data_IF_135450491072
#
_entry.id   IF_135450491072
#
_cell.length_a   1.000
_cell.length_b   1.000
_cell.length_c   1.000
_cell.angle_alpha   90.00
_cell.angle_beta   90.00
_cell.angle_gamma   90.00
#
_symmetry.space_group_name_H-M   'P 1'
#
loop_
_entity.id
_entity.type
_entity.pdbx_description
1 polymer ?
2 non-polymer ?
3 non-polymer ?
#
# COMPACT_ATOMS: atom_id res chain seq x y z
N UNK A 11 14.01 -27.01 2.92
CA UNK A 11 14.50 -25.71 2.49
C UNK A 11 13.44 -24.97 1.67
N UNK A 12 13.29 -23.69 1.98
CA UNK A 12 12.29 -22.82 1.35
C UNK A 12 12.87 -21.79 0.36
N UNK A 13 14.16 -21.84 0.09
CA UNK A 13 14.78 -20.87 -0.80
C UNK A 13 14.63 -21.21 -2.28
N UNK A 14 14.37 -20.19 -3.10
CA UNK A 14 14.44 -20.29 -4.56
C UNK A 14 14.84 -18.92 -5.13
N UNK A 15 15.31 -18.85 -6.41
CA UNK A 15 15.93 -17.60 -6.86
C UNK A 15 15.02 -16.36 -6.77
N UNK A 16 13.72 -16.55 -6.91
CA UNK A 16 12.76 -15.44 -6.82
C UNK A 16 12.54 -14.96 -5.39
N UNK A 17 12.46 -15.89 -4.45
CA UNK A 17 12.21 -15.53 -3.05
C UNK A 17 13.49 -15.35 -2.25
N UNK A 18 14.60 -15.20 -2.95
CA UNK A 18 15.89 -15.01 -2.29
C UNK A 18 16.09 -13.55 -1.93
N UNK A 19 16.84 -13.29 -0.84
CA UNK A 19 17.21 -11.93 -0.45
C UNK A 19 17.83 -11.20 -1.63
N UNK A 20 17.78 -9.87 -1.64
CA UNK A 20 18.17 -9.15 -2.83
C UNK A 20 19.54 -8.60 -2.54
N UNK A 21 20.50 -9.08 -3.34
CA UNK A 21 21.91 -8.79 -3.14
C UNK A 21 22.18 -7.31 -3.34
N UNK A 22 23.14 -6.79 -2.56
CA UNK A 22 23.55 -5.40 -2.64
C UNK A 22 23.78 -4.94 -4.07
N UNK A 23 24.50 -5.73 -4.85
CA UNK A 23 24.74 -5.39 -6.24
C UNK A 23 23.47 -5.42 -7.10
N UNK A 24 22.46 -6.18 -6.68
CA UNK A 24 21.23 -6.22 -7.46
C UNK A 24 20.26 -5.07 -7.16
N UNK A 25 20.61 -4.20 -6.21
CA UNK A 25 19.67 -3.17 -5.76
C UNK A 25 19.65 -1.98 -6.70
N UNK A 26 18.48 -1.37 -6.86
CA UNK A 26 18.29 -0.38 -7.92
C UNK A 26 17.48 0.86 -7.55
N UNK A 27 16.98 0.95 -6.32
CA UNK A 27 16.14 2.08 -5.94
C UNK A 27 16.74 2.97 -4.85
N UNK A 28 17.10 4.20 -5.21
CA UNK A 28 17.62 5.11 -4.21
C UNK A 28 16.46 5.94 -3.66
N UNK A 29 16.78 6.98 -2.87
CA UNK A 29 15.75 7.83 -2.25
C UNK A 29 14.94 8.68 -3.22
N UNK A 30 15.57 9.20 -4.27
CA UNK A 30 14.85 10.03 -5.22
C UNK A 30 13.87 9.17 -6.02
N UNK A 31 14.23 7.93 -6.27
CA UNK A 31 13.43 7.09 -7.15
C UNK A 31 12.20 6.64 -6.40
N UNK A 32 12.37 6.38 -5.11
CA UNK A 32 11.28 5.95 -4.26
C UNK A 32 10.22 7.04 -4.07
N UNK A 33 10.67 8.28 -3.93
CA UNK A 33 9.77 9.43 -3.95
C UNK A 33 9.02 9.51 -5.26
N UNK A 34 9.70 9.16 -6.35
CA UNK A 34 9.14 9.30 -7.69
C UNK A 34 8.14 8.18 -7.96
N UNK A 35 8.27 7.10 -7.20
CA UNK A 35 7.33 5.99 -7.29
C UNK A 35 6.10 6.31 -6.46
N UNK A 36 6.33 6.79 -5.24
CA UNK A 36 5.25 7.08 -4.30
C UNK A 36 4.34 8.22 -4.77
N UNK A 37 4.92 9.16 -5.51
CA UNK A 37 4.17 10.32 -5.98
C UNK A 37 3.13 9.83 -6.98
N UNK A 38 3.55 8.99 -7.92
CA UNK A 38 2.66 8.47 -8.94
C UNK A 38 1.75 7.39 -8.35
N UNK A 39 2.23 6.70 -7.33
CA UNK A 39 1.45 5.66 -6.65
C UNK A 39 0.29 6.23 -5.83
N UNK A 40 0.42 7.47 -5.39
CA UNK A 40 -0.64 8.10 -4.60
C UNK A 40 -1.73 8.69 -5.49
N UNK A 41 -1.36 9.02 -6.72
CA UNK A 41 -2.32 9.54 -7.69
C UNK A 41 -3.18 8.42 -8.25
N UNK A 42 -4.35 8.22 -7.66
CA UNK A 42 -5.25 7.17 -8.11
C UNK A 42 -6.68 7.38 -7.63
N UNK A 43 -7.62 7.10 -8.52
CA UNK A 43 -9.06 7.32 -8.35
C UNK A 43 -9.62 7.24 -6.93
N UNK A 44 -9.23 6.19 -6.20
CA UNK A 44 -9.83 5.89 -4.90
C UNK A 44 -9.85 7.07 -3.93
N UNK A 45 -8.80 7.89 -3.95
CA UNK A 45 -8.73 9.01 -3.01
C UNK A 45 -9.71 10.11 -3.39
N UNK A 46 -10.14 10.16 -4.65
CA UNK A 46 -11.23 11.06 -5.02
C UNK A 46 -12.45 10.72 -4.18
N UNK A 47 -12.80 9.44 -4.16
CA UNK A 47 -13.96 8.95 -3.43
C UNK A 47 -13.85 9.21 -1.95
N UNK A 48 -12.72 8.81 -1.37
CA UNK A 48 -12.53 8.94 0.07
C UNK A 48 -12.63 10.40 0.47
N UNK A 49 -11.87 11.26 -0.19
CA UNK A 49 -11.77 12.66 0.22
C UNK A 49 -13.05 13.39 -0.16
N UNK A 50 -13.69 12.91 -1.22
CA UNK A 50 -15.00 13.38 -1.63
C UNK A 50 -16.10 13.15 -0.60
N UNK A 51 -16.31 11.89 -0.24
CA UNK A 51 -17.24 11.51 0.81
C UNK A 51 -16.92 12.18 2.15
N UNK A 52 -15.66 12.56 2.36
CA UNK A 52 -15.32 13.28 3.58
C UNK A 52 -15.98 14.65 3.65
N UNK A 53 -16.31 15.23 2.51
CA UNK A 53 -16.89 16.56 2.49
C UNK A 53 -18.26 16.54 3.19
N UNK A 54 -18.88 15.37 3.22
CA UNK A 54 -20.06 15.15 4.06
C UNK A 54 -19.84 15.45 5.54
N UNK A 55 -18.65 15.16 6.07
CA UNK A 55 -18.46 15.30 7.51
C UNK A 55 -17.59 16.51 7.90
N UNK A 56 -16.74 16.94 6.98
CA UNK A 56 -15.87 18.10 7.24
C UNK A 56 -15.76 18.95 5.98
N UNK A 57 -15.26 20.16 6.14
CA UNK A 57 -15.02 21.01 4.98
C UNK A 57 -13.63 20.73 4.43
N UNK A 58 -13.46 20.98 3.14
CA UNK A 58 -12.23 20.67 2.39
C UNK A 58 -10.87 20.87 3.05
N UNK A 59 -10.61 22.06 3.62
CA UNK A 59 -9.31 22.27 4.27
C UNK A 59 -9.02 21.27 5.39
N UNK A 60 -10.01 20.97 6.22
CA UNK A 60 -9.81 19.93 7.24
C UNK A 60 -9.53 18.57 6.63
N UNK A 61 -10.16 18.26 5.49
CA UNK A 61 -9.98 16.98 4.83
C UNK A 61 -8.55 16.84 4.34
N UNK A 62 -8.05 17.93 3.75
CA UNK A 62 -6.66 18.05 3.36
C UNK A 62 -5.72 17.83 4.54
N UNK A 63 -6.13 18.30 5.71
CA UNK A 63 -5.35 18.14 6.93
C UNK A 63 -5.42 16.69 7.41
N UNK A 64 -6.61 16.11 7.35
CA UNK A 64 -6.78 14.70 7.70
C UNK A 64 -5.95 13.82 6.76
N UNK A 65 -5.76 14.31 5.53
CA UNK A 65 -4.94 13.61 4.54
C UNK A 65 -3.45 13.70 4.87
N UNK A 66 -2.97 14.93 5.05
CA UNK A 66 -1.59 15.18 5.48
C UNK A 66 -1.25 14.48 6.79
N UNK A 67 -2.19 14.45 7.72
CA UNK A 67 -1.97 13.76 8.99
C UNK A 67 -1.89 12.25 8.80
N UNK A 68 -2.85 11.68 8.08
CA UNK A 68 -2.85 10.26 7.80
C UNK A 68 -1.66 9.81 6.98
N UNK A 69 -1.22 10.67 6.07
CA UNK A 69 0.00 10.45 5.31
C UNK A 69 1.22 10.39 6.22
N UNK A 70 1.24 11.27 7.23
CA UNK A 70 2.38 11.37 8.12
C UNK A 70 2.51 10.17 9.06
N UNK A 71 1.39 9.69 9.60
CA UNK A 71 1.45 8.50 10.45
C UNK A 71 1.89 7.29 9.65
N UNK A 72 1.47 7.23 8.40
CA UNK A 72 1.84 6.14 7.51
C UNK A 72 3.35 6.10 7.31
N UNK A 73 3.92 7.27 7.04
CA UNK A 73 5.37 7.43 6.94
C UNK A 73 6.15 7.09 8.22
N UNK A 74 5.73 7.62 9.36
CA UNK A 74 6.24 7.17 10.65
C UNK A 74 6.21 5.65 10.82
N UNK A 75 5.19 5.01 10.27
CA UNK A 75 5.10 3.57 10.28
C UNK A 75 6.08 2.94 9.29
N UNK A 76 6.24 3.60 8.15
CA UNK A 76 7.14 3.14 7.10
C UNK A 76 8.60 3.10 7.56
N UNK A 77 9.05 4.17 8.20
CA UNK A 77 10.38 4.23 8.82
C UNK A 77 10.79 2.95 9.55
N UNK A 78 9.82 2.29 10.18
CA UNK A 78 10.07 1.08 10.95
C UNK A 78 9.87 -0.22 10.14
N UNK A 79 8.79 -0.27 9.35
CA UNK A 79 8.44 -1.47 8.61
C UNK A 79 9.34 -1.70 7.41
N UNK A 80 10.16 -0.71 7.07
CA UNK A 80 10.95 -0.81 5.84
C UNK A 80 12.39 -1.18 6.16
N UNK A 81 12.76 -1.15 7.43
CA UNK A 81 14.17 -1.15 7.79
C UNK A 81 14.83 -2.49 7.54
N UNK A 82 14.11 -3.57 7.79
CA UNK A 82 14.66 -4.90 7.57
C UNK A 82 14.75 -5.24 6.10
N UNK A 83 13.82 -4.73 5.30
CA UNK A 83 13.79 -5.05 3.88
C UNK A 83 14.89 -4.32 3.14
N UNK A 84 15.13 -3.07 3.54
CA UNK A 84 16.20 -2.29 2.96
C UNK A 84 17.55 -2.91 3.30
N UNK A 85 17.74 -3.21 4.57
CA UNK A 85 19.02 -3.71 5.05
C UNK A 85 19.27 -5.13 4.51
N UNK A 86 18.25 -5.98 4.55
CA UNK A 86 18.44 -7.41 4.25
C UNK A 86 17.82 -7.92 2.95
N UNK A 87 17.22 -7.04 2.15
CA UNK A 87 16.64 -7.45 0.89
C UNK A 87 15.53 -8.50 0.87
N UNK A 88 14.82 -8.68 1.97
CA UNK A 88 13.84 -9.76 2.05
C UNK A 88 12.39 -9.36 1.75
N UNK A 89 11.61 -10.36 1.35
CA UNK A 89 10.15 -10.31 1.23
C UNK A 89 9.40 -9.83 2.48
N UNK A 90 8.15 -9.41 2.27
CA UNK A 90 7.17 -9.33 3.35
C UNK A 90 6.83 -10.73 3.82
N UNK A 91 6.41 -11.56 2.87
CA UNK A 91 5.94 -12.92 3.15
C UNK A 91 7.02 -13.70 3.89
N UNK A 92 8.26 -13.55 3.45
CA UNK A 92 9.38 -14.18 4.14
C UNK A 92 9.58 -13.60 5.54
N UNK A 93 9.53 -12.28 5.67
CA UNK A 93 9.74 -11.62 6.96
C UNK A 93 8.72 -11.93 8.07
N UNK A 94 7.50 -12.28 7.69
CA UNK A 94 6.47 -12.58 8.68
C UNK A 94 6.75 -13.89 9.40
N UNK A 95 7.58 -14.72 8.77
CA UNK A 95 7.95 -16.03 9.31
C UNK A 95 8.59 -15.92 10.70
N UNK A 96 9.16 -14.76 11.01
CA UNK A 96 9.90 -14.54 12.26
C UNK A 96 8.99 -14.64 13.51
N UNK A 97 8.05 -13.69 13.70
CA UNK A 97 7.25 -13.76 14.93
C UNK A 97 6.18 -14.84 14.88
N UNK A 98 5.43 -14.89 13.80
CA UNK A 98 4.47 -15.97 13.57
C UNK A 98 5.29 -17.17 13.14
N UNK A 99 4.69 -18.32 12.89
CA UNK A 99 5.52 -19.44 12.51
C UNK A 99 6.10 -19.31 11.12
N UNK A 100 6.81 -20.34 10.67
CA UNK A 100 7.19 -20.46 9.28
C UNK A 100 5.96 -20.72 8.41
N UNK A 101 4.96 -21.34 9.04
CA UNK A 101 3.71 -21.64 8.38
C UNK A 101 2.61 -20.80 9.01
N UNK A 102 2.67 -20.68 10.35
CA UNK A 102 1.78 -19.79 11.07
C UNK A 102 1.72 -18.37 10.51
N UNK A 103 2.81 -17.89 9.93
CA UNK A 103 2.81 -16.59 9.26
C UNK A 103 1.81 -16.52 8.10
N UNK A 104 1.53 -17.67 7.49
CA UNK A 104 0.60 -17.74 6.37
C UNK A 104 -0.81 -17.23 6.72
N UNK A 105 -1.17 -17.30 7.99
CA UNK A 105 -2.49 -16.84 8.43
C UNK A 105 -2.63 -15.32 8.26
N UNK A 106 -1.90 -14.48 9.03
CA UNK A 106 -2.02 -13.07 8.70
C UNK A 106 -1.68 -12.74 7.25
N UNK A 107 -0.67 -13.39 6.69
CA UNK A 107 -0.29 -13.11 5.32
C UNK A 107 -1.40 -13.43 4.32
N UNK A 108 -2.20 -14.46 4.61
CA UNK A 108 -3.32 -14.77 3.73
C UNK A 108 -4.41 -13.72 3.83
N UNK A 109 -4.65 -13.25 5.05
CA UNK A 109 -5.51 -12.09 5.28
C UNK A 109 -5.04 -10.94 4.42
N UNK A 110 -3.74 -10.68 4.48
CA UNK A 110 -3.20 -9.51 3.82
C UNK A 110 -3.11 -9.70 2.31
N UNK A 111 -2.73 -10.89 1.86
CA UNK A 111 -2.67 -11.11 0.42
C UNK A 111 -4.06 -10.99 -0.21
N UNK A 112 -5.08 -11.32 0.58
CA UNK A 112 -6.47 -11.22 0.16
C UNK A 112 -6.93 -9.78 0.00
N UNK A 113 -6.65 -8.98 1.03
CA UNK A 113 -6.84 -7.54 1.01
C UNK A 113 -6.16 -6.98 -0.23
N UNK A 114 -4.88 -7.31 -0.38
CA UNK A 114 -4.03 -6.78 -1.44
C UNK A 114 -4.70 -7.11 -2.78
N UNK A 115 -5.11 -8.37 -2.90
CA UNK A 115 -5.78 -8.90 -4.07
C UNK A 115 -7.10 -8.18 -4.37
N UNK A 116 -7.87 -7.90 -3.32
CA UNK A 116 -9.10 -7.12 -3.43
C UNK A 116 -8.89 -5.76 -4.09
N UNK A 117 -7.82 -5.06 -3.74
CA UNK A 117 -7.54 -3.77 -4.35
C UNK A 117 -7.16 -3.90 -5.82
N UNK A 118 -6.52 -5.00 -6.18
CA UNK A 118 -6.07 -5.20 -7.55
C UNK A 118 -7.21 -5.33 -8.54
N UNK A 119 -8.23 -6.09 -8.18
CA UNK A 119 -9.39 -6.24 -9.04
C UNK A 119 -10.23 -4.99 -9.06
N UNK A 120 -10.23 -4.25 -7.95
CA UNK A 120 -10.92 -2.99 -7.92
C UNK A 120 -10.33 -1.96 -8.89
N UNK A 121 -9.02 -1.74 -8.82
CA UNK A 121 -8.43 -0.75 -9.71
C UNK A 121 -8.38 -1.22 -11.17
N UNK A 122 -8.31 -2.53 -11.39
CA UNK A 122 -8.34 -3.04 -12.75
C UNK A 122 -9.68 -2.67 -13.37
N UNK A 123 -10.71 -2.75 -12.55
CA UNK A 123 -12.07 -2.37 -12.91
C UNK A 123 -12.15 -0.90 -13.30
N UNK A 124 -11.67 -0.03 -12.43
CA UNK A 124 -11.66 1.40 -12.71
C UNK A 124 -10.89 1.69 -14.00
N UNK A 125 -9.76 1.01 -14.15
CA UNK A 125 -8.93 1.09 -15.35
C UNK A 125 -9.66 0.67 -16.60
N UNK A 126 -10.35 -0.45 -16.48
CA UNK A 126 -11.16 -1.03 -17.55
C UNK A 126 -12.26 -0.07 -17.96
N UNK A 127 -12.92 0.50 -16.96
CA UNK A 127 -13.96 1.49 -17.19
C UNK A 127 -13.38 2.59 -18.08
N UNK A 128 -12.15 2.98 -17.79
CA UNK A 128 -11.50 4.07 -18.50
C UNK A 128 -11.25 3.70 -19.97
N UNK A 129 -10.61 2.56 -20.21
CA UNK A 129 -10.26 2.18 -21.58
C UNK A 129 -11.52 1.98 -22.41
N UNK A 130 -12.56 1.47 -21.76
CA UNK A 130 -13.83 1.21 -22.41
C UNK A 130 -14.52 2.51 -22.80
N UNK A 131 -14.41 3.50 -21.93
CA UNK A 131 -14.89 4.84 -22.25
C UNK A 131 -14.16 5.50 -23.42
N UNK A 132 -12.84 5.36 -23.50
CA UNK A 132 -12.11 5.93 -24.64
C UNK A 132 -12.60 5.32 -25.94
N UNK A 133 -12.79 4.01 -25.94
CA UNK A 133 -13.22 3.32 -27.15
C UNK A 133 -14.65 3.65 -27.53
N UNK A 134 -15.57 3.66 -26.56
CA UNK A 134 -16.96 3.91 -26.89
C UNK A 134 -17.15 5.39 -27.25
N UNK A 135 -16.20 6.23 -26.87
CA UNK A 135 -16.16 7.62 -27.33
C UNK A 135 -15.49 7.71 -28.69
N UNK A 136 -15.33 6.57 -29.35
CA UNK A 136 -14.76 6.53 -30.69
C UNK A 136 -15.55 5.55 -31.57
N UNK A 137 -15.98 4.45 -30.96
CA UNK A 137 -16.46 3.32 -31.73
C UNK A 137 -17.85 2.93 -31.22
N UNK A 138 -18.31 3.66 -30.21
CA UNK A 138 -19.59 3.39 -29.56
C UNK A 138 -19.74 2.03 -28.91
N UNK A 139 -18.85 1.12 -29.24
CA UNK A 139 -18.80 -0.23 -28.70
C UNK A 139 -18.47 -0.16 -27.21
N UNK A 140 -19.25 -0.84 -26.37
CA UNK A 140 -19.14 -0.65 -24.93
C UNK A 140 -19.21 -1.99 -24.20
N UNK A 141 -18.22 -2.84 -24.49
CA UNK A 141 -18.04 -4.10 -23.77
C UNK A 141 -16.97 -3.87 -22.71
N UNK A 142 -17.35 -4.05 -21.46
CA UNK A 142 -16.44 -3.87 -20.33
C UNK A 142 -15.61 -5.09 -19.93
N UNK A 143 -16.25 -6.26 -19.71
CA UNK A 143 -15.48 -7.43 -19.31
C UNK A 143 -14.27 -7.79 -20.19
N UNK A 144 -14.40 -7.64 -21.51
CA UNK A 144 -13.26 -7.88 -22.38
C UNK A 144 -12.12 -6.88 -22.03
N UNK A 145 -12.46 -5.61 -21.80
CA UNK A 145 -11.46 -4.60 -21.48
C UNK A 145 -10.91 -4.79 -20.07
N UNK A 146 -11.72 -5.41 -19.21
CA UNK A 146 -11.27 -5.84 -17.91
C UNK A 146 -10.10 -6.80 -18.07
N UNK A 147 -10.40 -7.99 -18.58
CA UNK A 147 -9.38 -9.00 -18.89
C UNK A 147 -8.13 -8.45 -19.56
N UNK A 148 -8.30 -7.85 -20.74
CA UNK A 148 -7.20 -7.18 -21.45
C UNK A 148 -6.34 -6.27 -20.56
N UNK A 149 -6.96 -5.55 -19.63
CA UNK A 149 -6.16 -4.71 -18.74
C UNK A 149 -5.44 -5.52 -17.68
N UNK A 150 -6.18 -6.35 -16.96
CA UNK A 150 -5.58 -7.32 -16.05
C UNK A 150 -4.37 -7.97 -16.68
N UNK A 151 -4.52 -8.38 -17.93
CA UNK A 151 -3.46 -9.07 -18.66
C UNK A 151 -2.27 -8.15 -18.91
N UNK A 152 -2.54 -6.93 -19.36
CA UNK A 152 -1.50 -5.96 -19.68
C UNK A 152 -0.67 -5.63 -18.44
N UNK A 153 -1.34 -5.51 -17.30
CA UNK A 153 -0.67 -5.25 -16.04
C UNK A 153 0.25 -6.42 -15.71
N UNK A 154 -0.26 -7.63 -15.88
CA UNK A 154 0.54 -8.84 -15.65
C UNK A 154 1.83 -8.80 -16.45
N UNK A 155 1.73 -8.43 -17.72
CA UNK A 155 2.89 -8.47 -18.60
C UNK A 155 3.89 -7.37 -18.30
N UNK A 156 3.40 -6.20 -17.94
CA UNK A 156 4.29 -5.14 -17.48
C UNK A 156 4.81 -5.39 -16.08
N UNK A 157 4.07 -6.19 -15.31
CA UNK A 157 4.54 -6.56 -13.97
C UNK A 157 5.59 -7.65 -14.04
N UNK A 158 5.57 -8.44 -15.12
CA UNK A 158 6.65 -9.38 -15.36
C UNK A 158 8.01 -8.72 -15.25
N UNK A 159 8.09 -7.48 -15.70
CA UNK A 159 9.34 -6.74 -15.62
C UNK A 159 9.63 -6.15 -14.25
N UNK A 160 8.89 -6.64 -13.25
CA UNK A 160 8.98 -6.18 -11.87
C UNK A 160 9.23 -4.71 -11.67
N UNK A 161 10.09 -4.41 -10.69
CA UNK A 161 10.35 -3.04 -10.30
C UNK A 161 11.08 -2.19 -11.40
N UNK A 162 11.65 -2.87 -12.40
CA UNK A 162 12.35 -2.19 -13.48
C UNK A 162 11.40 -1.34 -14.29
N UNK A 163 10.28 -1.96 -14.66
CA UNK A 163 9.19 -1.27 -15.33
C UNK A 163 8.54 -0.25 -14.41
N UNK A 164 8.07 -0.71 -13.26
CA UNK A 164 7.47 0.16 -12.24
C UNK A 164 8.23 1.47 -12.14
N UNK A 165 9.56 1.37 -12.02
CA UNK A 165 10.36 2.53 -11.72
C UNK A 165 10.45 3.47 -12.92
N UNK A 166 10.51 2.91 -14.13
CA UNK A 166 10.60 3.74 -15.33
C UNK A 166 9.25 4.34 -15.70
N UNK A 167 8.20 3.55 -15.52
CA UNK A 167 6.83 3.99 -15.78
C UNK A 167 6.37 5.11 -14.85
N UNK A 168 6.79 5.05 -13.59
CA UNK A 168 6.38 6.05 -12.60
C UNK A 168 7.15 7.36 -12.66
N UNK A 169 8.39 7.34 -13.15
CA UNK A 169 9.15 8.57 -13.25
C UNK A 169 8.61 9.43 -14.38
N UNK A 170 8.20 8.80 -15.48
CA UNK A 170 7.59 9.57 -16.56
C UNK A 170 6.11 9.90 -16.33
N UNK A 171 5.37 9.02 -15.67
CA UNK A 171 3.99 9.36 -15.32
C UNK A 171 3.88 10.49 -14.32
N UNK A 172 4.74 10.48 -13.31
CA UNK A 172 4.68 11.45 -12.19
C UNK A 172 4.46 12.91 -12.61
N UNK A 173 5.37 13.47 -13.43
CA UNK A 173 5.17 14.89 -13.76
C UNK A 173 3.93 15.09 -14.62
N UNK A 174 3.70 14.17 -15.55
CA UNK A 174 2.52 14.21 -16.38
C UNK A 174 1.26 14.18 -15.52
N UNK A 175 1.19 13.20 -14.63
CA UNK A 175 0.11 13.12 -13.64
C UNK A 175 0.02 14.39 -12.79
N UNK A 176 1.16 14.89 -12.34
CA UNK A 176 1.23 16.14 -11.59
C UNK A 176 0.67 17.31 -12.40
N UNK A 177 0.96 17.32 -13.69
CA UNK A 177 0.51 18.41 -14.54
C UNK A 177 -0.97 18.27 -14.87
N UNK A 178 -1.39 17.09 -15.32
CA UNK A 178 -2.81 16.82 -15.56
C UNK A 178 -3.68 17.21 -14.36
N UNK A 179 -3.12 17.12 -13.16
CA UNK A 179 -3.84 17.41 -11.93
C UNK A 179 -3.95 18.89 -11.56
N UNK A 180 -2.84 19.61 -11.66
CA UNK A 180 -2.80 21.06 -11.48
C UNK A 180 -3.69 21.79 -12.49
N UNK A 181 -3.68 21.30 -13.73
CA UNK A 181 -4.62 21.73 -14.76
C UNK A 181 -6.08 21.58 -14.39
N UNK A 182 -6.43 20.44 -13.82
CA UNK A 182 -7.80 20.15 -13.40
C UNK A 182 -8.40 21.18 -12.45
N UNK A 183 -7.65 21.53 -11.41
CA UNK A 183 -8.05 22.61 -10.51
C UNK A 183 -8.27 23.97 -11.19
N UNK A 184 -7.44 24.30 -12.19
CA UNK A 184 -7.64 25.57 -12.88
C UNK A 184 -8.98 25.56 -13.64
N UNK A 185 -9.19 24.55 -14.47
CA UNK A 185 -10.46 24.33 -15.19
C UNK A 185 -11.73 24.39 -14.34
N UNK A 186 -11.71 23.77 -13.17
CA UNK A 186 -12.87 23.80 -12.29
C UNK A 186 -13.09 25.21 -11.79
N UNK A 187 -12.17 25.68 -10.95
CA UNK A 187 -12.22 27.00 -10.35
C UNK A 187 -12.62 28.06 -11.36
N UNK A 188 -11.89 28.11 -12.48
CA UNK A 188 -12.19 29.04 -13.56
C UNK A 188 -13.64 28.92 -14.03
N UNK A 189 -14.00 27.74 -14.54
CA UNK A 189 -15.30 27.53 -15.15
C UNK A 189 -16.46 27.73 -14.18
N UNK A 190 -16.15 27.72 -12.89
CA UNK A 190 -17.15 27.99 -11.85
C UNK A 190 -17.01 29.42 -11.34
N UNK A 191 -15.91 30.07 -11.71
CA UNK A 191 -15.64 31.48 -11.39
C UNK A 191 -15.38 31.64 -9.90
N UNK A 192 -14.57 30.74 -9.34
CA UNK A 192 -14.34 30.69 -7.90
C UNK A 192 -12.86 30.63 -7.55
N UNK A 193 -12.46 31.34 -6.50
CA UNK A 193 -11.08 31.32 -6.05
C UNK A 193 -10.81 30.04 -5.24
N UNK A 194 -9.54 29.69 -5.08
CA UNK A 194 -9.14 28.54 -4.28
C UNK A 194 -9.57 28.61 -2.81
N UNK A 195 -9.41 29.79 -2.21
CA UNK A 195 -9.74 29.97 -0.80
C UNK A 195 -11.20 29.81 -0.47
N UNK A 196 -12.06 30.15 -1.42
CA UNK A 196 -13.51 30.05 -1.24
C UNK A 196 -13.92 28.58 -1.16
N UNK A 197 -13.42 27.77 -2.09
CA UNK A 197 -13.72 26.35 -2.15
C UNK A 197 -13.19 25.64 -0.91
N UNK A 198 -12.11 26.19 -0.34
CA UNK A 198 -11.47 25.61 0.82
C UNK A 198 -12.36 25.46 2.07
N UNK A 199 -13.52 26.12 2.10
CA UNK A 199 -14.40 25.95 3.25
C UNK A 199 -15.85 25.59 2.92
N UNK A 200 -16.07 25.07 1.71
CA UNK A 200 -17.44 24.80 1.26
C UNK A 200 -18.10 23.52 1.80
N UNK A 201 -17.35 22.67 2.51
CA UNK A 201 -17.90 21.38 2.88
C UNK A 201 -18.59 21.26 4.22
N UNK A 202 -18.66 20.03 4.72
CA UNK A 202 -18.89 19.76 6.13
C UNK A 202 -20.22 20.26 6.64
N UNK A 203 -21.29 19.85 5.96
CA UNK A 203 -22.62 20.31 6.33
C UNK A 203 -23.45 19.18 6.93
N UNK A 204 -22.77 18.22 7.53
CA UNK A 204 -23.44 17.06 8.11
C UNK A 204 -22.51 16.35 9.12
N UNK A 205 -21.97 17.12 10.07
CA UNK A 205 -20.95 16.65 11.03
C UNK A 205 -21.46 15.53 11.93
N UNK A 206 -20.54 14.82 12.58
CA UNK A 206 -20.88 13.67 13.38
C UNK A 206 -19.64 12.81 13.55
N UNK A 207 -18.92 12.62 12.45
CA UNK A 207 -17.68 11.87 12.47
C UNK A 207 -16.56 12.65 13.16
N UNK A 208 -15.89 12.03 14.13
CA UNK A 208 -14.72 12.62 14.78
C UNK A 208 -13.56 12.81 13.81
N UNK A 209 -12.80 13.88 13.98
CA UNK A 209 -11.62 14.16 13.14
C UNK A 209 -10.52 13.13 13.26
N UNK A 210 -10.46 12.42 14.38
CA UNK A 210 -9.44 11.39 14.55
C UNK A 210 -9.69 10.23 13.61
N UNK A 211 -10.96 9.89 13.40
CA UNK A 211 -11.32 8.73 12.59
C UNK A 211 -11.17 9.12 11.13
N UNK A 212 -11.06 10.43 10.89
CA UNK A 212 -10.84 10.92 9.54
C UNK A 212 -9.40 10.59 9.22
N UNK A 213 -8.50 11.01 10.10
CA UNK A 213 -7.08 10.72 9.96
C UNK A 213 -6.92 9.20 9.80
N UNK A 214 -7.65 8.46 10.65
CA UNK A 214 -7.66 7.01 10.64
C UNK A 214 -8.17 6.37 9.36
N UNK A 215 -8.88 7.14 8.54
CA UNK A 215 -9.38 6.61 7.29
C UNK A 215 -8.30 6.67 6.21
N UNK A 216 -7.52 7.75 6.23
CA UNK A 216 -6.47 7.94 5.23
C UNK A 216 -5.23 7.11 5.57
N UNK A 217 -5.06 6.78 6.86
CA UNK A 217 -4.06 5.79 7.24
C UNK A 217 -4.56 4.42 6.80
N UNK A 218 -5.84 4.17 7.05
CA UNK A 218 -6.46 2.92 6.66
C UNK A 218 -6.38 2.66 5.17
N UNK A 219 -6.20 3.72 4.39
CA UNK A 219 -6.07 3.59 2.95
C UNK A 219 -4.80 2.88 2.54
N UNK A 220 -3.70 3.23 3.19
CA UNK A 220 -2.40 2.71 2.79
C UNK A 220 -1.83 1.65 3.73
N UNK A 221 -2.63 1.20 4.69
CA UNK A 221 -2.14 0.29 5.71
C UNK A 221 -1.54 -0.99 5.11
N UNK A 222 -2.19 -1.53 4.08
CA UNK A 222 -1.72 -2.76 3.44
C UNK A 222 -0.36 -2.56 2.78
N UNK A 223 -0.20 -1.45 2.08
CA UNK A 223 1.05 -1.14 1.42
C UNK A 223 2.16 -0.90 2.46
N UNK A 224 1.85 -0.08 3.45
CA UNK A 224 2.81 0.24 4.50
C UNK A 224 3.27 -1.00 5.26
N UNK A 225 2.32 -1.89 5.57
CA UNK A 225 2.62 -3.06 6.37
C UNK A 225 3.44 -4.09 5.57
N UNK A 226 3.39 -4.00 4.24
CA UNK A 226 4.15 -4.93 3.40
C UNK A 226 4.97 -4.22 2.34
N UNK A 227 5.48 -3.03 2.67
CA UNK A 227 6.39 -2.32 1.78
C UNK A 227 7.60 -3.16 1.35
N UNK A 228 8.07 -4.05 2.23
CA UNK A 228 9.21 -4.95 1.97
C UNK A 228 9.45 -5.27 0.50
N UNK A 229 8.36 -5.64 -0.15
CA UNK A 229 8.37 -6.18 -1.50
C UNK A 229 8.81 -5.12 -2.52
N UNK A 230 8.85 -3.87 -2.06
CA UNK A 230 9.32 -2.78 -2.88
C UNK A 230 10.71 -2.35 -2.44
N UNK A 231 10.93 -2.32 -1.13
CA UNK A 231 12.09 -1.63 -0.59
C UNK A 231 13.25 -2.60 -0.39
N UNK A 232 12.97 -3.90 -0.49
CA UNK A 232 14.05 -4.88 -0.61
C UNK A 232 14.87 -4.65 -1.88
N UNK A 233 14.44 -3.68 -2.68
CA UNK A 233 15.10 -3.31 -3.91
C UNK A 233 15.84 -1.99 -3.75
N UNK A 234 15.73 -1.38 -2.56
CA UNK A 234 16.38 -0.09 -2.36
C UNK A 234 17.89 -0.18 -2.16
N UNK A 235 18.55 0.94 -2.46
CA UNK A 235 20.01 0.99 -2.44
C UNK A 235 20.49 1.15 -1.00
N UNK A 236 21.42 0.31 -0.57
CA UNK A 236 21.91 0.40 0.81
C UNK A 236 23.44 0.38 0.85
N UNK A 237 24.05 1.07 1.81
CA UNK A 237 25.47 0.86 2.05
C UNK A 237 25.68 -0.06 3.26
N UNK A 238 26.10 -1.31 3.01
CA UNK A 238 26.29 -2.33 4.05
C UNK A 238 27.27 -1.92 5.15
N UNK A 239 28.20 -1.03 4.81
CA UNK A 239 29.23 -0.62 5.77
C UNK A 239 28.95 0.72 6.44
N UNK A 240 27.67 0.98 6.69
CA UNK A 240 27.25 2.14 7.45
C UNK A 240 27.45 1.85 8.93
N UNK A 241 26.70 2.54 9.77
CA UNK A 241 26.76 2.29 11.20
C UNK A 241 25.34 2.41 11.72
N UNK A 242 25.15 2.30 13.03
CA UNK A 242 23.83 2.53 13.62
C UNK A 242 23.28 3.90 13.20
N UNK A 243 24.15 4.91 13.13
CA UNK A 243 23.66 6.25 12.95
C UNK A 243 23.60 6.53 11.46
N UNK A 244 24.41 5.83 10.67
CA UNK A 244 24.31 5.98 9.24
C UNK A 244 23.20 5.11 8.68
N UNK A 245 22.89 4.00 9.34
CA UNK A 245 21.74 3.20 8.96
C UNK A 245 20.44 3.92 9.28
N UNK A 246 20.45 4.67 10.38
CA UNK A 246 19.26 5.42 10.80
C UNK A 246 18.96 6.63 9.92
N UNK A 247 20.00 7.37 9.52
CA UNK A 247 19.80 8.47 8.59
C UNK A 247 19.36 7.93 7.24
N UNK A 248 19.84 6.74 6.89
CA UNK A 248 19.43 6.09 5.65
C UNK A 248 17.93 5.79 5.69
N UNK A 249 17.50 5.14 6.77
CA UNK A 249 16.08 4.94 7.06
C UNK A 249 15.28 6.23 7.03
N UNK A 250 15.82 7.28 7.64
CA UNK A 250 15.10 8.55 7.73
C UNK A 250 15.04 9.23 6.37
N UNK A 251 16.12 9.10 5.60
CA UNK A 251 16.18 9.69 4.28
C UNK A 251 15.20 9.02 3.32
N UNK A 252 15.05 7.70 3.44
CA UNK A 252 14.03 6.95 2.70
C UNK A 252 12.61 7.26 3.14
N UNK A 253 12.37 7.20 4.44
CA UNK A 253 11.07 7.59 5.00
C UNK A 253 10.70 9.01 4.59
N UNK A 254 11.68 9.90 4.57
CA UNK A 254 11.45 11.28 4.16
C UNK A 254 11.09 11.33 2.68
N UNK A 255 11.72 10.46 1.90
CA UNK A 255 11.48 10.44 0.47
C UNK A 255 10.07 9.94 0.21
N UNK A 256 9.58 9.08 1.09
CA UNK A 256 8.25 8.54 0.94
C UNK A 256 7.23 9.58 1.38
N UNK A 257 7.63 10.43 2.32
CA UNK A 257 6.76 11.49 2.80
C UNK A 257 6.56 12.50 1.70
N UNK A 258 7.65 12.88 1.05
CA UNK A 258 7.57 13.90 0.02
C UNK A 258 6.93 13.30 -1.23
N UNK A 259 6.80 11.99 -1.27
CA UNK A 259 6.16 11.36 -2.40
C UNK A 259 4.65 11.22 -2.27
N UNK A 260 4.18 10.79 -1.11
CA UNK A 260 2.76 10.47 -0.97
C UNK A 260 1.90 11.64 -0.48
N UNK A 261 2.50 12.55 0.28
CA UNK A 261 1.80 13.74 0.75
C UNK A 261 1.39 14.73 -0.37
N UNK A 262 2.37 15.43 -1.00
CA UNK A 262 1.97 16.40 -2.05
C UNK A 262 1.14 15.83 -3.19
N UNK A 263 1.32 14.56 -3.51
CA UNK A 263 0.50 13.91 -4.52
C UNK A 263 -0.95 13.74 -4.07
N UNK A 264 -1.14 13.24 -2.87
CA UNK A 264 -2.48 12.88 -2.42
C UNK A 264 -3.25 14.07 -1.89
N UNK A 265 -2.56 15.15 -1.56
CA UNK A 265 -3.22 16.41 -1.21
C UNK A 265 -3.84 17.11 -2.41
N UNK A 266 -3.09 17.21 -3.51
CA UNK A 266 -3.65 17.79 -4.73
C UNK A 266 -4.86 17.02 -5.24
N UNK A 267 -4.76 15.70 -5.25
CA UNK A 267 -5.82 14.86 -5.79
C UNK A 267 -6.92 14.55 -4.77
N UNK A 268 -6.57 14.56 -3.49
CA UNK A 268 -7.60 14.48 -2.46
C UNK A 268 -8.49 15.70 -2.61
N UNK A 269 -7.86 16.86 -2.69
CA UNK A 269 -8.55 18.11 -2.95
C UNK A 269 -9.46 18.11 -4.18
N UNK A 270 -8.99 17.49 -5.27
CA UNK A 270 -9.80 17.39 -6.47
C UNK A 270 -11.07 16.57 -6.25
N UNK A 271 -10.95 15.46 -5.51
CA UNK A 271 -12.11 14.66 -5.18
C UNK A 271 -13.08 15.43 -4.32
N UNK A 272 -12.54 16.13 -3.31
CA UNK A 272 -13.33 16.96 -2.42
C UNK A 272 -14.01 18.12 -3.14
N UNK A 273 -13.26 18.83 -3.97
CA UNK A 273 -13.78 19.93 -4.77
C UNK A 273 -14.96 19.52 -5.66
N UNK A 274 -14.77 18.44 -6.44
CA UNK A 274 -15.87 17.83 -7.16
C UNK A 274 -17.14 17.61 -6.32
N UNK A 275 -17.00 16.95 -5.17
CA UNK A 275 -18.12 16.65 -4.27
C UNK A 275 -18.87 17.92 -3.91
N UNK A 276 -18.12 18.93 -3.56
CA UNK A 276 -18.65 20.11 -2.90
C UNK A 276 -19.23 21.10 -3.89
N UNK A 277 -18.65 21.14 -5.08
CA UNK A 277 -19.16 21.98 -6.15
C UNK A 277 -20.39 21.42 -6.86
N UNK A 278 -20.49 20.09 -7.02
CA UNK A 278 -21.44 19.53 -7.99
C UNK A 278 -22.17 18.30 -7.41
N UNK A 279 -21.65 17.79 -6.30
CA UNK A 279 -22.28 16.70 -5.59
C UNK A 279 -21.75 15.32 -5.95
N UNK A 280 -20.73 15.30 -6.80
CA UNK A 280 -20.11 14.04 -7.22
C UNK A 280 -18.60 14.11 -7.02
N UNK A 281 -18.02 13.03 -6.53
CA UNK A 281 -16.57 12.95 -6.29
C UNK A 281 -15.76 12.77 -7.58
N UNK A 282 -16.41 12.26 -8.62
CA UNK A 282 -15.77 12.00 -9.90
C UNK A 282 -15.68 13.30 -10.73
N UNK A 283 -14.44 13.72 -11.01
CA UNK A 283 -14.09 14.95 -11.73
C UNK A 283 -14.60 14.97 -13.19
N UNK A 284 -14.79 13.81 -13.82
CA UNK A 284 -15.37 13.77 -15.18
C UNK A 284 -16.68 14.52 -15.21
N UNK A 285 -17.58 14.09 -14.36
CA UNK A 285 -18.85 14.76 -14.19
C UNK A 285 -18.70 16.20 -13.74
N UNK A 286 -17.93 16.44 -12.68
CA UNK A 286 -17.85 17.79 -12.14
C UNK A 286 -17.32 18.81 -13.17
N UNK A 287 -16.33 18.41 -13.95
CA UNK A 287 -15.78 19.34 -14.94
C UNK A 287 -16.67 19.46 -16.18
N UNK A 288 -17.28 18.35 -16.58
CA UNK A 288 -18.20 18.34 -17.71
C UNK A 288 -19.34 19.33 -17.55
N UNK A 289 -20.04 19.19 -16.44
CA UNK A 289 -21.10 20.11 -16.05
C UNK A 289 -20.61 21.56 -15.97
N UNK A 290 -19.76 21.86 -15.00
CA UNK A 290 -19.30 23.22 -14.73
C UNK A 290 -18.92 23.97 -16.01
N UNK A 291 -18.47 23.21 -17.01
CA UNK A 291 -17.96 23.78 -18.25
C UNK A 291 -19.01 23.58 -19.33
N UNK A 292 -19.95 22.68 -19.06
CA UNK A 292 -21.08 22.46 -19.96
C UNK A 292 -20.60 21.67 -21.17
N UNK A 293 -20.12 20.46 -20.91
CA UNK A 293 -19.66 19.58 -21.97
C UNK A 293 -18.22 19.88 -22.32
N UNK A 294 -17.54 18.89 -22.92
CA UNK A 294 -16.18 19.02 -23.39
C UNK A 294 -15.98 18.18 -24.65
N UNK A 295 -15.04 18.59 -25.49
CA UNK A 295 -14.74 17.89 -26.73
C UNK A 295 -14.28 16.44 -26.52
N UNK A 296 -14.56 15.62 -27.52
CA UNK A 296 -14.21 14.20 -27.52
C UNK A 296 -12.71 13.98 -27.24
N UNK A 297 -11.82 14.73 -27.92
CA UNK A 297 -10.42 14.72 -27.47
C UNK A 297 -10.27 14.90 -25.96
N UNK A 298 -10.67 16.06 -25.45
CA UNK A 298 -10.49 16.38 -24.03
C UNK A 298 -11.19 15.39 -23.09
N UNK A 299 -12.07 14.55 -23.65
CA UNK A 299 -12.71 13.50 -22.85
C UNK A 299 -11.77 12.30 -22.77
N UNK A 300 -11.49 11.76 -23.95
CA UNK A 300 -10.46 10.76 -24.18
C UNK A 300 -9.22 11.02 -23.33
N UNK A 301 -8.75 12.27 -23.35
CA UNK A 301 -7.73 12.75 -22.41
C UNK A 301 -7.95 12.32 -20.96
N UNK A 302 -9.06 12.75 -20.36
CA UNK A 302 -9.38 12.41 -18.96
C UNK A 302 -9.21 10.93 -18.68
N UNK A 303 -9.67 10.14 -19.62
CA UNK A 303 -9.65 8.70 -19.48
C UNK A 303 -8.23 8.16 -19.61
N UNK A 304 -7.44 8.82 -20.47
CA UNK A 304 -6.02 8.50 -20.54
C UNK A 304 -5.38 8.77 -19.17
N UNK A 305 -5.85 9.81 -18.49
CA UNK A 305 -5.40 10.12 -17.13
C UNK A 305 -5.69 8.97 -16.18
N UNK A 306 -6.97 8.61 -16.04
CA UNK A 306 -7.39 7.49 -15.21
C UNK A 306 -6.58 6.24 -15.43
N UNK A 307 -6.34 5.94 -16.70
CA UNK A 307 -5.54 4.78 -17.04
C UNK A 307 -4.10 4.96 -16.56
N UNK A 308 -3.52 6.11 -16.86
CA UNK A 308 -2.18 6.42 -16.39
C UNK A 308 -2.06 6.46 -14.87
N UNK A 309 -3.14 6.89 -14.21
CA UNK A 309 -3.15 6.94 -12.75
C UNK A 309 -3.34 5.57 -12.10
N UNK A 310 -3.94 4.64 -12.84
CA UNK A 310 -4.16 3.30 -12.32
C UNK A 310 -2.91 2.44 -12.49
N UNK A 311 -2.24 2.65 -13.61
CA UNK A 311 -1.06 1.87 -13.97
C UNK A 311 0.09 2.19 -13.03
N UNK A 312 0.08 3.40 -12.47
CA UNK A 312 1.15 3.83 -11.58
C UNK A 312 0.93 3.36 -10.15
N UNK A 313 -0.21 2.75 -9.89
CA UNK A 313 -0.53 2.32 -8.54
C UNK A 313 -0.78 0.82 -8.41
N UNK A 314 -1.71 0.30 -9.21
CA UNK A 314 -2.11 -1.10 -9.15
C UNK A 314 -0.96 -2.12 -9.10
N UNK A 315 -0.16 -2.25 -10.19
CA UNK A 315 0.93 -3.25 -10.16
C UNK A 315 1.76 -3.22 -8.88
N UNK A 316 2.41 -2.08 -8.63
CA UNK A 316 3.35 -1.94 -7.53
C UNK A 316 2.73 -2.11 -6.15
N UNK A 317 1.53 -1.59 -5.96
CA UNK A 317 0.88 -1.58 -4.66
C UNK A 317 0.02 -2.81 -4.37
N UNK A 318 -0.51 -3.45 -5.41
CA UNK A 318 -1.51 -4.50 -5.21
C UNK A 318 -1.17 -5.89 -5.70
N UNK A 319 -0.25 -5.98 -6.66
CA UNK A 319 0.02 -7.25 -7.31
C UNK A 319 1.34 -7.90 -6.88
N UNK A 320 2.38 -7.08 -6.69
CA UNK A 320 3.66 -7.55 -6.15
C UNK A 320 3.61 -8.48 -4.93
N UNK A 321 2.87 -8.11 -3.90
CA UNK A 321 2.96 -8.85 -2.63
C UNK A 321 2.25 -10.21 -2.59
N UNK A 322 1.15 -10.38 -3.33
CA UNK A 322 0.67 -11.77 -3.36
C UNK A 322 1.51 -12.65 -4.27
N UNK A 323 2.04 -12.07 -5.35
CA UNK A 323 2.99 -12.75 -6.22
C UNK A 323 4.08 -13.39 -5.37
N UNK A 324 4.78 -12.54 -4.60
CA UNK A 324 5.85 -12.99 -3.73
C UNK A 324 5.36 -13.95 -2.65
N UNK A 325 4.09 -13.87 -2.29
CA UNK A 325 3.54 -14.81 -1.32
C UNK A 325 3.45 -16.22 -1.87
N UNK A 326 3.06 -16.33 -3.13
CA UNK A 326 3.00 -17.61 -3.81
C UNK A 326 4.39 -18.21 -4.03
N UNK A 327 5.26 -17.46 -4.69
CA UNK A 327 6.55 -18.01 -5.09
C UNK A 327 7.49 -18.27 -3.91
N UNK A 328 7.04 -17.95 -2.70
CA UNK A 328 7.91 -17.96 -1.52
C UNK A 328 7.36 -18.94 -0.51
N UNK A 329 6.08 -19.29 -0.68
CA UNK A 329 5.46 -20.35 0.10
C UNK A 329 5.48 -21.67 -0.65
N UNK A 330 5.26 -21.59 -1.97
CA UNK A 330 5.38 -22.74 -2.85
C UNK A 330 6.55 -22.59 -3.82
N UNK A 331 7.78 -22.68 -3.30
CA UNK A 331 8.89 -22.16 -4.11
C UNK A 331 9.24 -22.97 -5.35
N UNK A 332 8.91 -24.26 -5.37
CA UNK A 332 9.14 -25.09 -6.55
C UNK A 332 7.93 -25.12 -7.49
N UNK A 333 6.78 -24.72 -6.97
CA UNK A 333 5.55 -24.59 -7.76
C UNK A 333 5.39 -23.26 -8.48
N UNK A 334 5.72 -22.16 -7.82
CA UNK A 334 5.49 -20.85 -8.41
C UNK A 334 6.80 -20.09 -8.57
N UNK A 335 6.84 -19.23 -9.57
CA UNK A 335 7.89 -18.24 -9.71
C UNK A 335 7.23 -16.88 -9.68
N UNK A 336 8.02 -15.83 -9.50
CA UNK A 336 7.52 -14.47 -9.48
C UNK A 336 6.53 -14.25 -10.64
N UNK A 337 7.00 -14.45 -11.87
CA UNK A 337 6.14 -14.28 -13.05
C UNK A 337 4.88 -15.15 -13.02
N UNK A 338 4.98 -16.37 -12.49
CA UNK A 338 3.82 -17.25 -12.46
C UNK A 338 2.89 -16.85 -11.32
N UNK A 339 3.47 -16.27 -10.28
CA UNK A 339 2.70 -15.85 -9.12
C UNK A 339 1.91 -14.62 -9.51
N UNK A 340 2.54 -13.78 -10.34
CA UNK A 340 1.87 -12.65 -10.97
C UNK A 340 0.67 -13.06 -11.82
N UNK A 341 0.82 -14.09 -12.65
CA UNK A 341 -0.30 -14.61 -13.41
C UNK A 341 -1.44 -15.18 -12.56
N UNK A 342 -1.08 -15.93 -11.52
CA UNK A 342 -2.08 -16.50 -10.61
C UNK A 342 -2.73 -15.45 -9.70
N UNK A 343 -2.03 -14.36 -9.42
CA UNK A 343 -2.57 -13.35 -8.54
C UNK A 343 -3.59 -12.49 -9.26
N UNK A 344 -3.27 -12.15 -10.50
CA UNK A 344 -4.16 -11.35 -11.32
C UNK A 344 -5.41 -12.10 -11.75
N UNK A 345 -5.33 -13.43 -11.78
CA UNK A 345 -6.51 -14.23 -12.11
C UNK A 345 -7.43 -14.37 -10.91
N UNK A 346 -6.90 -14.87 -9.79
CA UNK A 346 -7.65 -14.88 -8.54
C UNK A 346 -8.24 -13.49 -8.27
N UNK A 347 -7.37 -12.48 -8.31
CA UNK A 347 -7.77 -11.09 -8.15
C UNK A 347 -9.05 -10.69 -8.87
N UNK A 348 -9.11 -10.97 -10.17
CA UNK A 348 -10.26 -10.60 -10.98
C UNK A 348 -11.43 -11.52 -10.66
N UNK A 349 -11.12 -12.75 -10.28
CA UNK A 349 -12.15 -13.72 -9.91
C UNK A 349 -12.71 -13.50 -8.50
N UNK A 350 -12.23 -12.47 -7.81
CA UNK A 350 -12.88 -12.04 -6.57
C UNK A 350 -13.99 -11.04 -6.84
N UNK A 351 -14.12 -10.63 -8.10
CA UNK A 351 -15.08 -9.62 -8.55
C UNK A 351 -15.45 -8.54 -7.52
N UNK A 352 -14.45 -7.77 -7.02
CA UNK A 352 -14.51 -6.84 -5.89
C UNK A 352 -15.36 -5.61 -6.17
N UNK A 353 -15.78 -5.46 -7.42
CA UNK A 353 -16.58 -4.34 -7.90
C UNK A 353 -18.02 -4.49 -7.44
N UNK A 354 -18.27 -5.51 -6.63
CA UNK A 354 -19.59 -5.81 -6.12
C UNK A 354 -19.61 -5.65 -4.60
N UNK A 355 -18.51 -5.13 -4.07
CA UNK A 355 -18.36 -4.94 -2.63
C UNK A 355 -19.32 -3.80 -2.23
N UNK A 356 -20.34 -4.13 -1.45
CA UNK A 356 -21.30 -3.14 -0.98
C UNK A 356 -20.67 -2.18 0.02
N UNK A 357 -21.33 -1.05 0.26
CA UNK A 357 -20.86 -0.11 1.25
C UNK A 357 -20.10 1.07 0.67
N UNK A 358 -19.29 1.70 1.50
CA UNK A 358 -18.35 2.72 1.04
C UNK A 358 -16.94 2.50 1.58
N UNK A 359 -15.96 3.22 1.03
CA UNK A 359 -14.58 2.86 1.21
C UNK A 359 -14.20 3.22 2.63
N UNK A 360 -14.44 4.47 3.00
CA UNK A 360 -14.20 4.99 4.34
C UNK A 360 -14.32 3.94 5.45
N UNK A 361 -15.49 3.28 5.52
CA UNK A 361 -15.74 2.29 6.58
C UNK A 361 -14.87 1.06 6.36
N UNK A 362 -14.62 0.77 5.08
CA UNK A 362 -13.73 -0.31 4.67
C UNK A 362 -12.33 0.07 5.13
N UNK A 363 -11.98 1.34 4.93
CA UNK A 363 -10.66 1.81 5.29
C UNK A 363 -10.56 1.78 6.81
N UNK A 364 -11.67 2.05 7.48
CA UNK A 364 -11.75 1.93 8.95
C UNK A 364 -11.60 0.47 9.37
N UNK A 365 -12.02 -0.42 8.48
CA UNK A 365 -11.86 -1.85 8.64
C UNK A 365 -10.39 -2.25 8.49
N UNK A 366 -9.80 -1.81 7.39
CA UNK A 366 -8.40 -2.11 7.10
C UNK A 366 -7.42 -1.69 8.18
N UNK A 367 -7.59 -0.50 8.76
CA UNK A 367 -6.67 -0.09 9.82
C UNK A 367 -6.71 -0.98 11.06
N UNK A 368 -7.89 -1.12 11.67
CA UNK A 368 -7.97 -1.89 12.91
C UNK A 368 -7.75 -3.40 12.74
N UNK A 369 -7.75 -3.84 11.49
CA UNK A 369 -7.41 -5.22 11.14
C UNK A 369 -5.93 -5.54 10.94
N UNK A 370 -5.16 -4.56 10.52
CA UNK A 370 -3.71 -4.73 10.40
C UNK A 370 -2.85 -3.93 11.36
N UNK A 371 -3.48 -3.20 12.26
CA UNK A 371 -2.76 -2.40 13.23
C UNK A 371 -1.84 -3.24 14.10
N UNK A 372 -2.35 -4.34 14.67
CA UNK A 372 -1.50 -5.27 15.41
C UNK A 372 -0.42 -5.98 14.58
N UNK A 373 -0.71 -6.27 13.32
CA UNK A 373 0.26 -6.94 12.44
C UNK A 373 1.52 -6.10 12.26
N UNK A 374 1.34 -4.80 12.06
CA UNK A 374 2.47 -3.88 11.89
C UNK A 374 3.20 -3.70 13.22
N UNK A 375 2.45 -3.86 14.30
CA UNK A 375 2.95 -3.60 15.63
C UNK A 375 3.81 -4.75 16.09
N UNK A 376 3.38 -5.96 15.71
CA UNK A 376 4.09 -7.18 16.07
C UNK A 376 5.36 -7.34 15.22
N UNK A 377 5.36 -6.77 14.02
CA UNK A 377 6.51 -6.94 13.15
C UNK A 377 7.58 -5.93 13.57
N UNK A 378 7.14 -4.74 13.94
CA UNK A 378 8.07 -3.71 14.40
C UNK A 378 8.71 -4.16 15.72
N UNK A 379 7.92 -4.85 16.53
CA UNK A 379 8.35 -5.23 17.88
C UNK A 379 9.29 -6.43 17.90
N UNK A 380 8.92 -7.47 17.17
CA UNK A 380 9.78 -8.64 17.01
C UNK A 380 11.18 -8.28 16.56
N UNK A 381 11.26 -7.56 15.44
CA UNK A 381 12.55 -7.17 14.86
C UNK A 381 13.34 -6.13 15.64
N UNK A 382 12.71 -5.01 16.01
CA UNK A 382 13.41 -3.94 16.73
C UNK A 382 13.62 -4.19 18.21
N UNK A 383 12.58 -4.62 18.91
CA UNK A 383 12.64 -4.70 20.36
C UNK A 383 13.11 -6.05 20.86
N UNK A 384 12.41 -7.10 20.47
CA UNK A 384 12.77 -8.45 20.90
C UNK A 384 14.16 -8.86 20.40
N UNK A 385 14.33 -8.89 19.08
CA UNK A 385 15.57 -9.37 18.49
C UNK A 385 16.69 -8.34 18.33
N UNK A 386 16.35 -7.05 18.41
CA UNK A 386 17.33 -5.96 18.29
C UNK A 386 18.02 -5.97 16.92
N UNK A 387 17.23 -6.14 15.86
CA UNK A 387 17.72 -6.09 14.48
C UNK A 387 18.70 -7.24 14.18
N UNK A 388 18.73 -8.23 15.05
CA UNK A 388 19.69 -9.31 14.92
C UNK A 388 18.97 -10.56 14.42
N UNK A 389 19.02 -10.77 13.11
CA UNK A 389 18.24 -11.80 12.46
C UNK A 389 19.06 -12.84 11.70
N UNK A 390 18.44 -13.99 11.42
CA UNK A 390 19.09 -15.11 10.74
C UNK A 390 18.46 -15.48 9.41
N UNK A 391 18.93 -14.90 8.30
CA UNK A 391 18.46 -15.28 6.97
C UNK A 391 18.41 -16.79 6.73
N UNK A 392 19.45 -17.48 7.19
CA UNK A 392 19.58 -18.93 7.04
C UNK A 392 18.32 -19.71 7.42
N UNK A 393 17.76 -19.35 8.56
CA UNK A 393 16.67 -20.10 9.19
C UNK A 393 15.34 -19.73 8.56
N UNK A 394 15.32 -18.59 7.88
CA UNK A 394 14.13 -18.11 7.22
C UNK A 394 13.84 -18.93 5.96
N UNK A 395 14.85 -19.62 5.46
CA UNK A 395 14.69 -20.38 4.22
C UNK A 395 14.70 -21.89 4.44
N UNK A 396 14.40 -22.30 5.67
CA UNK A 396 14.48 -23.69 6.06
C UNK A 396 13.26 -24.03 6.91
N UNK A 397 12.58 -25.12 6.55
CA UNK A 397 11.44 -25.65 7.33
C UNK A 397 11.64 -25.82 8.83
N UNK A 398 12.81 -26.29 9.25
CA UNK A 398 13.09 -26.46 10.67
C UNK A 398 14.30 -25.71 11.24
N UNK A 399 14.02 -24.67 12.02
CA UNK A 399 15.05 -23.82 12.57
C UNK A 399 14.49 -22.98 13.71
N UNK A 400 15.14 -21.88 14.06
CA UNK A 400 14.68 -21.09 15.20
C UNK A 400 13.40 -20.29 14.95
N UNK A 401 12.82 -20.42 13.76
CA UNK A 401 11.58 -19.70 13.47
C UNK A 401 10.45 -20.68 13.21
N UNK A 402 10.69 -21.93 13.60
CA UNK A 402 9.74 -23.01 13.34
C UNK A 402 8.74 -23.09 14.49
N UNK A 403 9.22 -22.75 15.69
CA UNK A 403 8.40 -22.83 16.89
C UNK A 403 7.68 -24.17 17.03
N UNK A 404 6.41 -24.14 17.39
CA UNK A 404 5.65 -25.37 17.55
C UNK A 404 5.21 -25.96 16.22
N UNK A 405 6.07 -26.81 15.65
CA UNK A 405 5.76 -27.56 14.43
C UNK A 405 5.35 -26.64 13.28
N UNK A 406 6.00 -25.48 13.23
CA UNK A 406 5.82 -24.51 12.16
C UNK A 406 4.94 -23.31 12.50
N UNK A 407 4.39 -23.25 13.70
CA UNK A 407 3.44 -22.19 14.04
C UNK A 407 3.70 -21.66 15.45
N UNK A 408 3.75 -20.34 15.59
CA UNK A 408 3.97 -19.75 16.92
C UNK A 408 2.62 -19.29 17.47
N UNK A 409 1.90 -20.17 18.16
CA UNK A 409 0.54 -19.87 18.63
C UNK A 409 0.42 -18.67 19.57
N UNK A 410 1.46 -18.42 20.36
CA UNK A 410 1.49 -17.29 21.28
C UNK A 410 1.39 -15.96 20.52
N UNK A 411 2.02 -15.89 19.36
CA UNK A 411 1.93 -14.73 18.48
C UNK A 411 0.54 -14.54 17.86
N UNK A 412 -0.07 -15.63 17.38
CA UNK A 412 -1.49 -15.62 17.03
C UNK A 412 -2.41 -15.26 18.19
N UNK A 413 -1.96 -15.46 19.42
CA UNK A 413 -2.72 -15.05 20.59
C UNK A 413 -2.63 -13.55 20.83
N UNK A 414 -1.41 -13.02 20.85
CA UNK A 414 -1.18 -11.58 20.96
C UNK A 414 -1.96 -10.78 19.92
N UNK A 415 -2.09 -11.33 18.71
CA UNK A 415 -2.86 -10.68 17.66
C UNK A 415 -4.32 -10.55 18.07
N UNK A 416 -4.91 -11.68 18.47
CA UNK A 416 -6.29 -11.72 18.92
C UNK A 416 -6.52 -10.72 20.05
N UNK A 417 -5.83 -10.93 21.17
CA UNK A 417 -5.87 -10.03 22.32
C UNK A 417 -5.78 -8.54 21.96
N UNK A 418 -4.85 -8.19 21.09
CA UNK A 418 -4.65 -6.78 20.72
C UNK A 418 -5.83 -6.31 19.88
N UNK A 419 -6.34 -7.22 19.06
CA UNK A 419 -7.52 -6.97 18.26
C UNK A 419 -8.72 -6.70 19.15
N UNK A 420 -8.85 -7.48 20.22
CA UNK A 420 -9.90 -7.25 21.22
C UNK A 420 -9.82 -5.87 21.87
N UNK A 421 -8.77 -5.63 22.66
CA UNK A 421 -8.50 -4.29 23.22
C UNK A 421 -8.74 -3.16 22.22
N UNK A 422 -8.55 -3.46 20.93
CA UNK A 422 -8.72 -2.47 19.89
C UNK A 422 -10.17 -2.02 19.83
N UNK A 423 -11.08 -2.94 20.13
CA UNK A 423 -12.49 -2.65 20.03
C UNK A 423 -12.95 -1.73 21.16
N UNK A 424 -12.18 -1.66 22.23
CA UNK A 424 -12.50 -0.75 23.34
C UNK A 424 -12.31 0.73 23.00
N UNK A 425 -11.72 1.03 21.84
CA UNK A 425 -11.49 2.42 21.43
C UNK A 425 -11.76 2.58 19.94
N UNK A 426 -13.01 2.32 19.52
CA UNK A 426 -13.40 2.28 18.11
C UNK A 426 -12.88 3.38 17.18
N UNK A 427 -12.81 4.63 17.64
CA UNK A 427 -12.32 5.69 16.77
C UNK A 427 -10.80 5.83 16.69
N UNK A 428 -10.09 5.04 17.47
CA UNK A 428 -8.63 5.02 17.44
C UNK A 428 -8.15 3.59 17.42
N UNK A 429 -9.05 2.68 17.07
CA UNK A 429 -8.80 1.23 17.04
C UNK A 429 -7.37 0.84 16.67
N UNK A 430 -6.97 1.27 15.48
CA UNK A 430 -5.63 1.05 14.95
C UNK A 430 -4.47 1.43 15.86
N UNK A 431 -4.47 2.65 16.39
CA UNK A 431 -3.36 3.09 17.22
C UNK A 431 -3.32 2.42 18.60
N UNK A 432 -4.46 2.00 19.14
CA UNK A 432 -4.41 1.20 20.36
C UNK A 432 -4.00 -0.24 20.06
N UNK A 433 -4.52 -0.79 18.97
CA UNK A 433 -4.18 -2.15 18.60
C UNK A 433 -2.74 -2.33 18.21
N UNK A 434 -2.15 -1.30 17.59
CA UNK A 434 -0.74 -1.33 17.25
C UNK A 434 0.06 -1.30 18.54
N UNK A 435 -0.19 -0.26 19.34
CA UNK A 435 0.44 -0.08 20.64
C UNK A 435 0.24 -1.28 21.57
N UNK A 436 -0.94 -1.89 21.53
CA UNK A 436 -1.19 -3.06 22.36
C UNK A 436 -0.37 -4.25 21.88
N UNK A 437 -0.46 -4.55 20.59
CA UNK A 437 0.28 -5.66 20.02
C UNK A 437 1.77 -5.47 20.23
N UNK A 438 2.24 -4.25 19.92
CA UNK A 438 3.63 -3.87 20.13
C UNK A 438 4.10 -4.23 21.54
N UNK A 439 3.42 -3.70 22.55
CA UNK A 439 3.81 -3.92 23.94
C UNK A 439 3.68 -5.37 24.43
N UNK A 440 2.60 -6.06 24.05
CA UNK A 440 2.42 -7.45 24.49
C UNK A 440 3.40 -8.43 23.85
N UNK A 441 3.90 -8.13 22.66
CA UNK A 441 4.81 -9.07 22.00
C UNK A 441 6.01 -9.28 22.91
N UNK A 442 6.41 -8.21 23.60
CA UNK A 442 7.58 -8.22 24.47
C UNK A 442 7.50 -9.29 25.60
N UNK A 443 6.50 -9.22 26.50
CA UNK A 443 6.37 -10.32 27.45
C UNK A 443 6.08 -11.67 26.81
N UNK A 444 5.19 -11.71 25.83
CA UNK A 444 4.90 -12.95 25.12
C UNK A 444 6.17 -13.58 24.55
N UNK A 445 7.07 -12.74 24.05
CA UNK A 445 8.26 -13.24 23.40
C UNK A 445 9.36 -13.63 24.39
N UNK A 446 9.38 -12.93 25.52
CA UNK A 446 10.30 -13.23 26.60
C UNK A 446 9.83 -14.52 27.30
N UNK A 447 8.67 -15.02 26.88
CA UNK A 447 8.14 -16.25 27.43
C UNK A 447 8.48 -17.39 26.49
N UNK A 448 8.14 -17.19 25.23
CA UNK A 448 8.51 -18.11 24.16
C UNK A 448 10.02 -18.34 24.11
N UNK A 449 10.79 -17.38 24.60
CA UNK A 449 12.25 -17.45 24.51
C UNK A 449 12.81 -18.43 25.52
N UNK A 450 11.96 -18.86 26.45
CA UNK A 450 12.34 -19.84 27.45
C UNK A 450 12.23 -21.27 26.92
N UNK A 451 11.55 -21.41 25.79
CA UNK A 451 11.33 -22.72 25.17
C UNK A 451 12.11 -22.83 23.86
N UNK A 452 12.16 -21.71 23.14
CA UNK A 452 12.81 -21.65 21.83
C UNK A 452 13.84 -20.54 21.81
N UNK A 453 14.89 -20.71 20.99
CA UNK A 453 15.99 -19.73 21.02
C UNK A 453 15.67 -18.57 20.10
N UNK A 454 16.15 -17.38 20.45
CA UNK A 454 15.85 -16.18 19.67
C UNK A 454 16.93 -15.87 18.65
N UNK A 455 18.07 -16.53 18.79
CA UNK A 455 19.17 -16.33 17.86
C UNK A 455 19.72 -17.67 17.39
N UNK A 456 20.57 -17.64 16.37
CA UNK A 456 21.13 -18.86 15.80
C UNK A 456 22.55 -18.66 15.32
N UNK A 457 23.34 -19.73 15.33
CA UNK A 457 24.72 -19.65 14.89
C UNK A 457 24.80 -19.30 13.42
N UNK A 458 23.83 -19.80 12.65
CA UNK A 458 23.86 -19.66 11.21
C UNK A 458 23.64 -18.22 10.74
N UNK A 459 23.34 -17.33 11.69
CA UNK A 459 23.09 -15.93 11.34
C UNK A 459 24.39 -15.26 10.89
N UNK A 460 25.49 -16.01 10.95
CA UNK A 460 26.78 -15.51 10.50
C UNK A 460 26.90 -15.70 8.99
N UNK A 461 26.02 -16.55 8.45
CA UNK A 461 25.94 -16.74 7.01
C UNK A 461 25.11 -15.66 6.32
N UNK A 462 24.67 -14.67 7.10
CA UNK A 462 23.76 -13.64 6.59
C UNK A 462 24.33 -12.98 5.34
N UNK A 463 25.63 -12.71 5.37
CA UNK A 463 26.28 -11.94 4.32
C UNK A 463 26.54 -12.79 3.08
N UNK A 464 26.49 -14.12 3.26
CA UNK A 464 26.55 -15.04 2.13
C UNK A 464 25.39 -14.79 1.18
N UNK A 465 24.22 -14.53 1.73
CA UNK A 465 23.03 -14.25 0.95
C UNK A 465 23.17 -12.94 0.16
N UNK A 466 23.96 -12.01 0.68
CA UNK A 466 24.09 -10.70 0.07
C UNK A 466 25.44 -10.54 -0.62
X LIG B 1 -8.24 4.27 -1.16
X LIG B 1 -7.58 3.22 -1.67
X LIG B 1 -6.21 3.45 -1.62
X LIG B 1 -6.05 4.73 -1.06
X LIG B 1 -4.94 5.52 -0.76
X LIG B 1 -5.15 6.78 -0.18
X LIG B 1 -6.41 7.24 0.08
X LIG B 1 -7.54 6.48 -0.20
X LIG B 1 -7.34 5.23 -0.78
X LIG B 1 -5.12 2.51 -2.10
X LIG B 1 -5.47 1.13 -1.73
X LIG B 1 -4.72 0.19 -2.62
X LIG B 1 -3.89 -0.61 -1.78
X LIG B 1 -4.11 -0.21 -0.39
X LIG B 1 -5.08 0.88 -0.39
X LIG B 1 -4.81 0.13 -3.81
X LIG B 1 -3.58 -0.66 0.58
X LIG C 1 -1.14 5.88 -9.80
#
# INVERSE_FOLDING_TARGET
>A
MNSTPIEEARSLLNPSNAPTRYAERSVGPFSLAAIWFAMAIQVAIFIAAGQMTSSFQVWQVIVAIAAGCTIAVILLFFTQSAAIRWGINFTVAARMPFGIRGSLIPITLKALLSLFWFGFQTWLGALALDEITRLLTGFTNLPLWIVIFGAIQVVTTFYGITFIRWMNVFASPVLLAMGVYMVYLMLDGADVSLGEVMSMGGENPGMPFSTAIMIFVGGWIAVVVSIHDIVKECKVDPNASREGQTKADARYATAQWLGMVPASIIFGFIGAASMVLVGEWNPVIAITEVVGGVSIPMAILFQVFVLLATWSTNPAANLLSPAYTLCSTFPRVFTFKTGVIVSAVVGLLMMPWQFAGVLNTFLNLLASALGPLAGIMISDYFLVRRRRISLHDLYRTKGIYTYWRGVNWVALAVYAVALAVSFLTPDLMFVTGLIAALLLHIPAMRWVAKTFPLFSEAESRNEDYLRPIGPVAPADESATANTKEQNGSENLYFQ
>B hetero
1 I5H N1 C2 C3 C4 C5 C6 C7 C8 C9 C10 C11 C12 N13 C14 N15 O16 O17
>C hetero
1 NA NA
#
